data_IF_684894512519
#
_entry.id   IF_684894512519
#
_cell.length_a   1.000
_cell.length_b   1.000
_cell.length_c   1.000
_cell.angle_alpha   90.00
_cell.angle_beta   90.00
_cell.angle_gamma   90.00
#
_symmetry.space_group_name_H-M   'P 1'
#
loop_
_entity.id
_entity.type
_entity.pdbx_description
1 polymer ?
#
# COMPACT_ATOMS: atom_id res chain seq x y z
N UNK A 1 -23.12 1.72 3.18
CA UNK A 1 -22.53 0.62 2.87
C UNK A 1 -21.30 0.52 1.56
N UNK A 2 -20.04 1.29 1.82
CA UNK A 2 -18.82 0.98 0.35
C UNK A 2 -18.67 -0.69 0.11
N UNK A 3 -18.97 -0.85 -1.04
CA UNK A 3 -18.51 -2.73 -1.64
C UNK A 3 -16.61 -2.58 -1.93
N UNK A 4 -16.13 -3.38 -1.32
CA UNK A 4 -14.88 -3.39 -1.90
C UNK A 4 -14.48 -3.09 -3.65
N UNK A 5 -13.52 -2.93 -3.78
CA UNK A 5 -13.17 -2.53 -5.36
C UNK A 5 -12.91 -3.89 -5.89
N UNK A 6 -13.18 -4.42 -7.14
CA UNK A 6 -13.17 -6.15 -7.91
C UNK A 6 -11.14 -6.71 -7.07
N UNK A 7 -10.32 -5.49 -7.14
CA UNK A 7 -9.16 -6.09 -7.11
C UNK A 7 -8.85 -6.36 -5.48
N UNK A 8 -9.66 -6.11 -4.46
CA UNK A 8 -9.76 -6.47 -3.30
C UNK A 8 -9.78 -8.04 -3.02
N UNK A 9 -11.72 -8.31 -4.29
CA UNK A 9 -11.85 -9.75 -4.19
C UNK A 9 -11.38 -10.35 -4.75
N UNK A 10 -10.70 -10.20 -6.27
CA UNK A 10 -10.16 -10.60 -7.00
C UNK A 10 -8.94 -10.14 -7.64
N UNK A 11 -7.64 -10.11 -6.73
CA UNK A 11 -6.28 -10.07 -6.46
C UNK A 11 -5.72 -10.85 -7.44
N UNK A 12 -4.49 -9.71 -8.30
CA UNK A 12 -3.72 -10.81 -9.08
C UNK A 12 -3.11 -11.36 -8.71
N UNK A 13 -2.10 -12.09 -9.16
CA UNK A 13 -0.67 -13.07 -9.43
C UNK A 13 0.17 -12.10 -9.19
N UNK A 14 1.16 -12.38 -8.18
CA UNK A 14 2.50 -11.47 -7.93
C UNK A 14 3.29 -12.20 -8.80
N UNK A 15 4.20 -11.91 -9.79
CA UNK A 15 5.47 -12.71 -10.34
C UNK A 15 6.59 -11.68 -9.87
N UNK A 16 7.53 -12.37 -9.33
CA UNK A 16 9.05 -12.22 -8.52
C UNK A 16 10.18 -12.48 -9.61
N UNK A 17 10.74 -11.73 -10.23
CA UNK A 17 11.45 -12.13 -11.13
C UNK A 17 13.00 -12.00 -10.15
N UNK A 18 13.95 -13.13 -10.49
CA UNK A 18 15.44 -12.89 -9.87
C UNK A 18 16.23 -13.65 -11.52
N UNK A 19 17.47 -12.61 -11.89
CA UNK A 19 18.22 -12.90 -12.50
C UNK A 19 19.17 -14.05 -12.15
N UNK A 20 18.85 -15.21 -13.38
CA UNK A 20 19.98 -16.43 -12.72
C UNK A 20 20.74 -16.71 -13.28
N UNK A 21 21.27 -15.87 -14.74
CA UNK A 21 22.48 -15.83 -15.29
C UNK A 21 21.97 -14.51 -16.19
N UNK A 22 23.15 -13.84 -16.97
CA UNK A 22 23.69 -13.65 -17.90
C UNK A 22 24.76 -13.15 -18.78
N UNK A 23 24.83 -13.99 -19.76
CA UNK A 23 25.88 -13.50 -20.66
C UNK A 23 25.51 -12.34 -22.10
N UNK A 24 26.49 -12.05 -22.17
CA UNK A 24 26.78 -11.01 -23.16
C UNK A 24 28.24 -10.93 -24.27
N UNK A 25 28.29 -11.17 -25.39
CA UNK A 25 29.03 -11.77 -26.23
C UNK A 25 29.07 -10.23 -27.65
N UNK A 26 29.63 -9.36 -26.89
CA UNK A 26 30.26 -8.19 -27.72
C UNK A 26 30.49 -8.30 -29.20
N UNK A 27 31.50 -9.23 -29.65
CA UNK A 27 31.96 -8.99 -30.82
C UNK A 27 30.90 -9.83 -31.22
N UNK A 28 30.05 -11.32 -31.31
CA UNK A 28 29.29 -11.57 -31.85
C UNK A 28 27.58 -10.84 -31.82
N UNK A 29 27.44 -10.26 -31.35
CA UNK A 29 26.37 -9.50 -30.73
C UNK A 29 25.16 -10.25 -30.23
N UNK A 30 25.58 -11.14 -29.53
CA UNK A 30 24.51 -12.42 -28.58
C UNK A 30 24.65 -11.79 -27.34
N UNK A 31 23.62 -12.35 -26.91
CA UNK A 31 23.29 -11.92 -25.38
C UNK A 31 22.16 -13.19 -24.82
N UNK A 32 22.23 -13.72 -23.82
CA UNK A 32 21.79 -14.89 -23.14
C UNK A 32 20.86 -14.38 -21.55
N UNK A 33 19.92 -13.81 -20.98
CA UNK A 33 19.41 -13.55 -19.83
C UNK A 33 18.31 -14.58 -19.72
N UNK A 34 18.58 -15.13 -18.53
CA UNK A 34 17.89 -16.36 -18.39
C UNK A 34 17.05 -15.69 -16.88
N UNK A 35 15.84 -15.37 -16.07
CA UNK A 35 15.71 -15.11 -14.73
C UNK A 35 14.69 -16.67 -14.53
N UNK A 36 14.30 -16.43 -13.53
CA UNK A 36 13.88 -17.43 -12.40
C UNK A 36 12.39 -16.50 -11.78
N UNK A 37 11.79 -17.04 -12.80
CA UNK A 37 10.11 -16.19 -11.73
C UNK A 37 9.25 -16.82 -10.86
N UNK A 38 9.55 -16.74 -9.57
CA UNK A 38 8.59 -16.72 -8.71
C UNK A 38 7.12 -16.40 -8.62
N UNK A 39 5.95 -17.14 -8.63
CA UNK A 39 4.49 -17.16 -9.07
C UNK A 39 3.79 -16.61 -7.57
N UNK A 40 3.44 -15.83 -6.90
CA UNK A 40 2.60 -16.35 -5.53
C UNK A 40 1.25 -15.47 -5.90
N UNK A 41 0.21 -16.68 -5.26
CA UNK A 41 -1.10 -16.76 -5.80
C UNK A 41 -2.51 -16.59 -4.47
N UNK A 42 -1.80 -16.45 -3.24
CA UNK A 42 -1.64 -16.53 -2.32
C UNK A 42 -2.30 -14.76 -2.00
N UNK A 43 -3.07 -14.29 -2.89
CA UNK A 43 -2.81 -12.63 -2.90
C UNK A 43 -4.21 -12.69 -1.67
N UNK A 44 -5.25 -13.46 -2.30
CA UNK A 44 -6.88 -13.68 -1.90
C UNK A 44 -6.48 -13.54 -0.52
N UNK A 45 -7.48 -12.27 0.03
CA UNK A 45 -8.12 -12.94 1.63
C UNK A 45 -9.79 -13.26 2.12
N UNK A 46 -9.91 -14.66 2.42
CA UNK A 46 -10.99 -15.10 2.74
C UNK A 46 -12.12 -14.33 4.00
N UNK A 47 -11.50 -13.66 4.64
CA UNK A 47 -11.54 -13.08 5.78
C UNK A 47 -11.50 -11.81 6.05
N UNK A 48 -12.11 -10.80 4.47
CA UNK A 48 -12.61 -9.55 4.43
C UNK A 48 -13.97 -9.56 5.00
N UNK A 49 -14.10 -8.08 5.47
CA UNK A 49 -15.08 -7.76 6.20
C UNK A 49 -15.76 -6.71 5.35
N UNK A 50 -16.82 -5.98 5.37
CA UNK A 50 -17.22 -5.14 4.47
C UNK A 50 -16.92 -3.86 6.03
N UNK A 51 -16.19 -3.09 5.36
CA UNK A 51 -16.35 -1.72 6.61
C UNK A 51 -17.79 -1.26 6.58
N UNK A 52 -17.60 -0.77 7.75
CA UNK A 52 -18.45 -0.05 8.75
C UNK A 52 -18.66 1.41 9.22
N UNK A 53 -19.04 2.02 8.44
CA UNK A 53 -19.07 3.60 9.21
C UNK A 53 -20.20 4.42 9.66
N UNK A 54 -20.01 4.46 10.86
CA UNK A 54 -21.40 4.98 11.72
C UNK A 54 -20.63 6.38 12.50
N UNK A 55 -21.97 7.20 11.71
CA UNK A 55 -22.13 8.65 11.70
C UNK A 55 -22.76 8.85 12.79
N UNK A 56 -22.72 10.11 13.66
CA UNK A 56 -23.72 10.95 14.64
C UNK A 56 -23.64 12.60 14.42
N UNK A 57 -24.21 13.08 14.13
CA UNK A 57 -24.49 14.39 13.39
C UNK A 57 -25.75 15.06 14.86
N UNK A 58 -25.23 16.27 15.36
CA UNK A 58 -25.89 16.97 16.20
C UNK A 58 -25.74 18.41 15.65
N UNK A 59 -27.22 19.28 14.97
CA UNK A 59 -27.31 20.42 14.25
C UNK A 59 -28.38 20.99 15.53
N UNK A 60 -27.84 22.55 15.51
CA UNK A 60 -28.47 23.98 15.86
C UNK A 60 -28.03 25.05 15.19
N UNK A 61 -30.05 25.06 14.40
CA UNK A 61 -30.13 26.33 13.49
C UNK A 61 -30.87 27.27 14.59
N UNK A 62 -29.63 28.33 15.05
CA UNK A 62 -30.53 29.78 15.06
C UNK A 62 -31.00 30.68 14.18
N UNK A 63 -32.38 31.35 14.63
CA UNK A 63 -32.79 32.44 13.71
C UNK A 63 -33.12 33.46 14.40
N UNK A 64 -32.58 34.74 14.43
CA UNK A 64 -32.97 36.08 15.14
C UNK A 64 -33.39 37.22 14.44
N UNK A 65 -34.81 37.38 13.91
CA UNK A 65 -34.84 38.39 13.41
C UNK A 65 -34.00 38.41 11.97
N UNK A 66 -32.92 39.04 11.24
CA UNK A 66 -31.97 38.83 9.94
C UNK A 66 -31.47 37.72 10.29
N UNK A 67 -30.72 37.57 11.86
CA UNK A 67 -29.32 36.71 12.18
C UNK A 67 -29.91 35.54 12.10
N UNK A 68 -29.06 34.67 11.47
CA UNK A 68 -29.06 33.10 11.12
C UNK A 68 -27.75 32.38 12.10
N UNK A 69 -27.66 30.91 12.55
CA UNK A 69 -26.25 30.46 13.21
C UNK A 69 -26.79 29.32 13.09
N UNK A 70 -25.81 28.23 12.04
CA UNK A 70 -25.83 27.10 11.92
C UNK A 70 -24.38 26.59 12.60
N UNK A 71 -24.74 25.27 13.65
CA UNK A 71 -23.71 25.16 13.93
C UNK A 71 -24.09 22.85 14.00
N UNK A 72 -22.88 22.54 13.64
CA UNK A 72 -23.21 20.81 13.89
C UNK A 72 -22.01 20.71 13.81
N UNK A 73 -22.36 19.76 15.01
CA UNK A 73 -21.32 18.68 15.66
C UNK A 73 -21.39 17.48 15.06
N UNK A 74 -20.24 16.48 14.51
CA UNK A 74 -20.74 15.42 14.34
C UNK A 74 -19.54 15.04 15.12
N UNK A 75 -19.84 12.95 14.86
CA UNK A 75 -18.54 12.39 15.13
C UNK A 75 -18.62 11.02 14.03
N UNK A 76 -17.70 10.44 13.35
CA UNK A 76 -17.76 9.64 11.99
C UNK A 76 -16.18 8.20 12.74
N UNK A 77 -16.90 6.70 13.17
CA UNK A 77 -16.32 5.85 12.95
C UNK A 77 -16.51 4.82 11.84
N UNK A 78 -15.44 4.73 11.43
CA UNK A 78 -14.87 3.66 10.24
C UNK A 78 -14.46 2.77 10.72
N UNK A 79 -14.79 1.62 10.80
CA UNK A 79 -14.08 0.36 11.13
C UNK A 79 -14.07 -0.03 10.16
N UNK A 80 -12.98 -1.43 9.94
CA UNK A 80 -12.45 -2.41 8.85
C UNK A 80 -12.51 -1.51 7.79
N UNK A 81 -11.97 -0.71 7.67
CA UNK A 81 -11.58 0.10 6.23
C UNK A 81 -10.44 -0.78 5.63
N UNK A 82 -10.34 -0.88 4.05
CA UNK A 82 -9.88 -1.76 3.59
C UNK A 82 -7.90 -1.35 3.45
N UNK A 83 -7.71 -1.75 3.77
CA UNK A 83 -5.83 -1.76 3.38
C UNK A 83 -5.13 -3.08 2.79
N UNK A 84 -4.23 -2.47 2.12
CA UNK A 84 -3.11 -3.34 1.66
C UNK A 84 -2.54 -3.78 2.64
N UNK A 85 -1.53 -5.28 3.10
CA UNK A 85 -0.95 -5.74 3.70
C UNK A 85 0.27 -6.63 2.94
N UNK A 86 1.76 -5.85 2.88
CA UNK A 86 2.78 -6.50 2.27
C UNK A 86 3.07 -7.70 3.09
N UNK A 87 3.39 -8.98 2.44
CA UNK A 87 4.10 -9.88 3.31
C UNK A 87 5.30 -10.49 1.89
N UNK A 88 5.57 -11.33 2.48
CA UNK A 88 7.25 -11.86 2.28
C UNK A 88 6.97 -13.82 2.40
N UNK A 89 7.21 -13.77 1.08
CA UNK A 89 7.56 -15.06 0.71
C UNK A 89 8.99 -15.88 0.59
N UNK A 90 9.71 -16.58 0.89
CA UNK A 90 10.63 -17.61 0.93
C UNK A 90 10.98 -18.07 -0.02
N UNK A 91 11.63 -17.74 -1.14
CA UNK A 91 11.98 -19.16 -2.37
C UNK A 91 13.72 -18.83 -2.30
N UNK A 92 13.57 -20.20 -3.06
CA UNK A 92 15.14 -20.57 -3.88
C UNK A 92 14.82 -20.37 -5.34
N UNK A 93 16.38 -20.01 -5.70
CA UNK A 93 16.80 -20.18 -7.08
C UNK A 93 18.16 -19.94 -7.35
N UNK A 94 18.42 -20.77 -8.55
CA UNK A 94 19.98 -21.04 -8.83
C UNK A 94 20.44 -19.40 -9.65
N UNK A 95 21.66 -19.60 -8.98
CA UNK A 95 22.98 -18.33 -9.74
C UNK A 95 23.91 -19.39 -10.23
N UNK A 96 23.64 -18.89 -11.79
CA UNK A 96 25.14 -19.45 -12.42
C UNK A 96 26.13 -18.75 -12.47
N UNK A 97 27.40 -19.24 -12.69
CA UNK A 97 28.92 -18.61 -12.55
C UNK A 97 28.62 -18.28 -13.53
N UNK A 98 29.61 -16.66 -13.41
CA UNK A 98 29.41 -16.18 -14.47
C UNK A 98 30.58 -16.80 -15.52
N UNK A 99 30.36 -16.27 -17.22
CA UNK A 99 31.22 -16.71 -17.95
C UNK A 99 31.88 -15.67 -18.78
N UNK A 100 33.80 -15.82 -18.43
CA UNK A 100 34.31 -14.67 -19.26
C UNK A 100 34.94 -15.13 -20.19
N UNK A 101 35.16 -16.06 -20.54
CA UNK A 101 36.27 -16.52 -21.77
C UNK A 101 35.81 -16.36 -23.12
N UNK A 102 36.36 -16.17 -23.94
CA UNK A 102 36.31 -16.28 -25.64
C UNK A 102 35.61 -18.05 -25.97
N UNK A 103 34.62 -17.85 -26.98
CA UNK A 103 34.25 -19.40 -27.37
C UNK A 103 33.22 -19.88 -26.35
N UNK A 104 32.60 -19.20 -25.52
CA UNK A 104 31.80 -19.55 -24.82
C UNK A 104 30.58 -19.92 -25.55
N UNK A 105 29.49 -20.37 -25.51
CA UNK A 105 28.04 -20.92 -25.95
C UNK A 105 27.46 -21.36 -24.81
N UNK A 106 26.72 -20.30 -24.16
CA UNK A 106 25.80 -20.68 -23.73
C UNK A 106 24.32 -20.82 -23.88
N UNK A 107 23.78 -21.84 -23.28
CA UNK A 107 22.30 -22.09 -23.84
C UNK A 107 21.50 -23.06 -22.67
N UNK A 108 20.09 -22.11 -22.73
CA UNK A 108 18.70 -22.83 -21.82
C UNK A 108 18.58 -23.94 -21.93
N UNK A 109 18.83 -25.00 -21.23
CA UNK A 109 18.00 -26.28 -21.60
C UNK A 109 16.97 -26.71 -20.43
N UNK A 110 15.87 -27.62 -20.34
CA UNK A 110 15.19 -27.84 -19.26
C UNK A 110 15.46 -28.01 -18.23
N UNK A 111 16.85 -28.59 -18.10
CA UNK A 111 17.51 -29.00 -17.02
C UNK A 111 18.18 -27.68 -16.37
N UNK A 112 18.62 -26.48 -16.93
CA UNK A 112 19.42 -25.54 -16.40
C UNK A 112 20.37 -25.04 -17.94
N UNK A 113 20.58 -24.31 -17.26
CA UNK A 113 22.19 -23.11 -18.12
C UNK A 113 23.63 -24.41 -18.56
N UNK A 114 23.51 -24.47 -19.34
CA UNK A 114 24.97 -25.51 -20.47
C UNK A 114 25.97 -24.64 -21.41
N UNK A 115 26.82 -24.51 -20.92
CA UNK A 115 28.07 -24.03 -21.81
C UNK A 115 29.02 -25.24 -22.55
N UNK A 116 28.97 -25.00 -24.17
CA UNK A 116 29.54 -26.05 -25.04
C UNK A 116 29.04 -27.41 -24.59
N UNK A 117 27.71 -27.57 -24.37
CA UNK A 117 26.79 -29.03 -24.10
C UNK A 117 26.99 -29.44 -22.34
N UNK A 118 28.00 -28.82 -21.79
CA UNK A 118 28.01 -29.40 -20.50
C UNK A 118 27.01 -28.37 -19.35
N UNK A 119 27.04 -28.99 -18.18
CA UNK A 119 26.01 -27.94 -17.34
C UNK A 119 27.00 -27.00 -16.50
N UNK A 120 26.72 -25.79 -16.55
CA UNK A 120 27.20 -24.60 -15.81
C UNK A 120 26.99 -24.79 -14.27
N UNK A 121 28.21 -24.43 -13.26
CA UNK A 121 28.12 -24.35 -11.93
C UNK A 121 26.80 -23.48 -11.78
N UNK A 122 26.60 -23.78 -10.24
CA UNK A 122 25.78 -22.69 -9.81
C UNK A 122 25.32 -22.94 -8.58
N UNK A 123 25.24 -21.73 -7.57
CA UNK A 123 25.21 -21.32 -6.34
C UNK A 123 23.34 -21.10 -5.98
N UNK A 124 23.06 -21.98 -5.09
CA UNK A 124 21.25 -21.91 -4.59
C UNK A 124 21.12 -20.60 -3.78
N UNK A 125 20.68 -19.60 -3.95
CA UNK A 125 20.28 -18.52 -3.53
C UNK A 125 18.66 -18.65 -2.92
N UNK A 126 18.82 -18.33 -1.53
CA UNK A 126 17.82 -17.70 -0.91
C UNK A 126 17.56 -16.31 -0.83
N UNK A 127 15.54 -16.20 -1.16
CA UNK A 127 15.42 -14.57 -0.89
C UNK A 127 13.61 -14.57 -0.40
N UNK A 128 13.18 -13.64 -0.88
CA UNK A 128 12.18 -13.20 -0.52
C UNK A 128 11.37 -12.86 -1.59
N UNK A 129 9.93 -12.76 -2.47
CA UNK A 129 9.22 -12.69 -3.18
C UNK A 129 7.94 -11.91 -2.13
N UNK A 130 8.08 -10.50 -2.52
CA UNK A 130 6.90 -9.73 -1.88
C UNK A 130 5.79 -9.24 -2.86
N UNK A 131 4.51 -9.82 -2.17
CA UNK A 131 3.26 -10.03 -2.48
C UNK A 131 1.94 -8.38 -1.91
N UNK A 132 1.77 -8.15 -1.86
CA UNK A 132 0.08 -7.26 -1.28
C UNK A 132 -1.17 -8.23 -1.45
N UNK A 133 -1.72 -8.43 -0.06
CA UNK A 133 -2.90 -8.96 -0.14
C UNK A 133 -3.93 -7.95 0.49
N UNK A 134 -5.07 -7.54 0.53
CA UNK A 134 -6.34 -6.85 0.88
C UNK A 134 -6.54 -7.50 2.53
N UNK A 135 -6.80 -6.82 3.61
CA UNK A 135 -6.98 -6.81 4.55
C UNK A 135 -7.63 -5.14 5.27
N UNK A 136 -8.73 -5.68 6.56
CA UNK A 136 -9.25 -4.57 7.21
C UNK A 136 -8.68 -3.92 8.01
N UNK A 137 -7.75 -3.12 7.48
CA UNK A 137 -6.93 -2.94 8.31
C UNK A 137 -6.94 -1.26 9.03
N UNK A 138 -7.84 -0.38 8.26
CA UNK A 138 -8.15 0.44 8.81
C UNK A 138 -9.09 0.90 9.39
N UNK A 139 -9.30 1.30 11.03
CA UNK A 139 -9.88 2.29 11.45
C UNK A 139 -9.77 3.86 11.88
N UNK A 140 -10.79 4.53 11.75
CA UNK A 140 -10.62 6.21 11.61
C UNK A 140 -11.58 6.83 12.35
N UNK A 141 -11.21 7.38 13.52
CA UNK A 141 -12.50 8.65 14.31
C UNK A 141 -12.32 9.90 14.01
N UNK A 142 -13.05 10.35 12.80
CA UNK A 142 -13.17 11.95 12.54
C UNK A 142 -14.63 12.34 13.98
N UNK A 143 -13.89 13.38 14.34
CA UNK A 143 -14.94 14.34 14.88
C UNK A 143 -14.62 15.44 14.95
N UNK A 144 -15.63 16.59 14.71
CA UNK A 144 -15.81 18.27 14.69
C UNK A 144 -16.67 18.93 15.12
N UNK A 145 -16.54 20.21 14.62
CA UNK A 145 -17.49 21.29 14.84
C UNK A 145 -17.43 22.25 13.53
N UNK A 146 -18.45 22.28 12.56
CA UNK A 146 -18.67 23.54 11.74
C UNK A 146 -20.29 24.28 11.63
N UNK A 147 -19.78 25.51 11.77
CA UNK A 147 -20.36 26.26 12.09
C UNK A 147 -20.64 27.63 10.66
N UNK A 148 -21.53 28.12 10.80
CA UNK A 148 -21.54 29.63 10.14
C UNK A 148 -22.81 30.22 10.90
N UNK A 149 -22.60 31.88 10.38
CA UNK A 149 -22.95 33.05 11.28
C UNK A 149 -23.04 34.03 10.04
N UNK A 150 -24.67 34.59 9.91
CA UNK A 150 -24.99 35.28 8.98
C UNK A 150 -25.69 36.19 10.08
N UNK A 151 -25.05 37.25 9.85
CA UNK A 151 -25.63 38.62 10.88
C UNK A 151 -26.64 39.36 10.38
N UNK A 152 -27.09 38.92 9.07
CA UNK A 152 -27.70 39.54 8.08
C UNK A 152 -27.19 41.26 7.34
N UNK A 153 -28.22 42.16 7.22
CA UNK A 153 -27.86 43.67 7.08
C UNK A 153 -27.98 44.73 7.66
N UNK A 154 -26.99 45.20 8.28
CA UNK A 154 -26.78 46.68 9.10
C UNK A 154 -27.20 47.93 8.03
N UNK A 155 -28.01 47.96 7.99
CA UNK A 155 -28.62 48.99 7.08
C UNK A 155 -27.55 50.38 8.18
N UNK A 156 -27.31 50.47 8.90
CA UNK A 156 -27.13 51.77 9.84
C UNK A 156 -25.20 51.95 8.85
N UNK A 157 -24.94 50.38 8.96
CA UNK A 157 -23.29 50.19 8.04
C UNK A 157 -23.23 50.34 7.01
N UNK A 158 -24.19 49.86 6.35
CA UNK A 158 -24.49 49.37 4.99
C UNK A 158 -23.39 48.34 4.72
N UNK A 159 -23.50 47.51 5.64
CA UNK A 159 -22.60 46.20 5.90
C UNK A 159 -23.14 44.80 5.93
N UNK A 160 -22.43 43.67 5.50
CA UNK A 160 -23.43 42.15 5.63
C UNK A 160 -21.97 41.47 6.70
N UNK A 161 -22.33 40.86 7.47
CA UNK A 161 -20.98 39.51 8.04
C UNK A 161 -21.20 38.76 8.17
N UNK A 162 -20.89 37.74 7.60
CA UNK A 162 -20.82 36.50 7.70
C UNK A 162 -20.13 35.42 8.13
N UNK A 163 -19.83 34.77 8.87
CA UNK A 163 -18.57 33.90 9.67
C UNK A 163 -18.90 32.59 8.92
N UNK A 164 -18.05 31.53 8.53
CA UNK A 164 -18.23 30.06 8.64
C UNK A 164 -16.42 29.77 9.17
N UNK A 165 -16.60 28.32 9.67
CA UNK A 165 -15.50 27.92 9.67
C UNK A 165 -15.78 26.23 10.32
N UNK A 166 -14.56 25.68 10.49
CA UNK A 166 -14.50 24.54 10.42
C UNK A 166 -13.48 23.85 11.48
N UNK A 167 -13.81 22.74 12.64
CA UNK A 167 -12.68 22.03 13.51
C UNK A 167 -12.52 20.81 13.47
N UNK A 168 -12.13 20.18 12.90
CA UNK A 168 -11.74 18.57 12.59
C UNK A 168 -10.64 18.08 13.25
N UNK A 169 -11.10 16.86 14.18
CA UNK A 169 -9.78 15.62 14.40
C UNK A 169 -9.93 14.41 13.91
N UNK A 170 -9.04 14.29 13.43
CA UNK A 170 -9.01 12.87 13.04
C UNK A 170 -8.23 11.88 13.61
N UNK A 171 -8.51 11.04 14.19
CA UNK A 171 -7.39 9.69 14.37
C UNK A 171 -7.21 8.54 13.64
N UNK A 172 -6.84 8.02 12.93
CA UNK A 172 -6.45 7.40 12.10
C UNK A 172 -5.21 6.27 12.49
N UNK A 173 -5.91 4.99 12.80
CA UNK A 173 -5.02 3.69 12.73
C UNK A 173 -4.84 2.75 11.48
N UNK A 174 -3.49 2.69 11.17
CA UNK A 174 -3.88 1.32 9.79
C UNK A 174 -3.04 -0.03 10.33
N UNK A 175 -3.48 -0.64 10.77
CA UNK A 175 -2.97 -2.13 11.08
C UNK A 175 -2.11 -2.64 10.13
N UNK A 176 -2.19 -2.40 8.77
CA UNK A 176 -1.74 -3.34 7.70
C UNK A 176 0.13 -3.01 7.83
N UNK A 177 0.40 -4.26 7.86
CA UNK A 177 1.70 -4.50 7.36
C UNK A 177 3.18 -4.46 6.43
N UNK A 178 3.33 -3.13 6.95
CA UNK A 178 4.56 -3.15 5.57
C UNK A 178 5.78 -3.99 5.99
N UNK A 179 6.18 -4.64 4.64
CA UNK A 179 7.24 -5.30 4.95
C UNK A 179 8.22 -4.83 4.38
N UNK A 180 9.14 -4.01 5.35
CA UNK A 180 10.51 -3.36 4.85
C UNK A 180 11.64 -4.11 5.00
N UNK A 181 12.55 -5.02 3.73
CA UNK A 181 13.66 -5.30 4.09
C UNK A 181 14.68 -4.55 4.48
N UNK A 182 14.79 -5.82 5.73
CA UNK A 182 16.41 -4.71 6.41
C UNK A 182 17.84 -5.43 5.60
N UNK A 183 18.56 -4.20 5.86
CA UNK A 183 19.40 -4.46 5.05
C UNK A 183 20.46 -5.32 5.94
N UNK A 184 20.17 -5.79 6.74
CA UNK A 184 21.04 -6.66 7.79
C UNK A 184 20.48 -8.10 7.51
N UNK A 185 21.43 -9.05 7.43
CA UNK A 185 21.01 -10.48 7.11
C UNK A 185 21.07 -10.65 8.72
N UNK A 186 20.31 -11.76 9.87
CA UNK A 186 20.74 -12.13 10.47
C UNK A 186 21.06 -13.99 9.99
N UNK A 187 22.27 -14.11 10.53
CA UNK A 187 22.49 -15.50 10.26
C UNK A 187 22.80 -15.68 8.52
N UNK A 188 22.83 -14.57 7.69
CA UNK A 188 22.77 -14.73 5.89
C UNK A 188 21.21 -14.71 5.76
N UNK A 189 20.20 -14.65 6.63
CA UNK A 189 18.87 -14.64 5.99
C UNK A 189 18.18 -13.23 6.62
N UNK A 190 17.46 -12.59 5.17
CA UNK A 190 17.11 -11.15 5.17
C UNK A 190 15.83 -11.61 5.94
N UNK A 191 15.37 -10.77 7.21
CA UNK A 191 14.24 -10.74 7.90
C UNK A 191 13.28 -9.54 7.65
N UNK A 192 12.00 -9.85 7.24
CA UNK A 192 11.00 -8.44 6.58
C UNK A 192 10.55 -8.20 8.18
N UNK A 193 10.33 -6.46 8.59
CA UNK A 193 10.28 -5.84 9.38
C UNK A 193 8.54 -5.85 9.47
N UNK A 194 7.45 -5.99 10.49
CA UNK A 194 5.96 -5.31 9.93
C UNK A 194 6.05 -4.13 11.25
N UNK A 195 5.31 -3.11 10.79
CA UNK A 195 5.17 -1.77 11.44
C UNK A 195 3.53 -1.63 11.52
N UNK A 196 3.08 -0.83 12.30
CA UNK A 196 1.79 -0.44 12.72
C UNK A 196 1.98 1.21 12.29
N UNK A 197 1.33 1.67 11.88
CA UNK A 197 0.98 3.23 11.65
C UNK A 197 -0.40 3.43 12.10
N UNK A 198 -0.16 4.73 13.78
CA UNK A 198 -1.08 5.17 13.99
C UNK A 198 -0.87 6.89 13.69
N UNK A 199 -1.73 7.54 13.22
CA UNK A 199 -1.57 9.13 13.70
C UNK A 199 -2.92 9.85 13.89
N UNK A 200 -2.42 10.72 14.24
CA UNK A 200 -3.32 12.41 15.22
C UNK A 200 -3.10 13.13 13.86
N UNK A 201 -4.50 13.84 13.13
CA UNK A 201 -4.34 14.86 12.47
C UNK A 201 -5.88 16.02 12.96
N UNK A 202 -4.57 17.42 13.38
CA UNK A 202 -5.97 18.09 13.34
C UNK A 202 -5.96 19.34 12.48
N UNK A 203 -7.16 19.80 12.20
CA UNK A 203 -7.16 20.35 10.81
C UNK A 203 -7.79 21.94 11.12
N UNK A 204 -8.22 23.15 10.90
CA UNK A 204 -9.13 24.42 11.54
C UNK A 204 -9.16 25.15 10.33
N UNK A 205 -10.58 25.39 9.54
CA UNK A 205 -10.19 26.09 8.84
C UNK A 205 -11.24 27.86 9.56
N UNK A 206 -11.31 28.78 9.39
CA UNK A 206 -11.72 29.81 9.50
C UNK A 206 -12.67 30.81 7.91
#
# INVERSE_FOLDING_TARGET
>A
RKMPVLAYLYPDKSYTDKNSFTYNDMENNERLTVMHTFVTDHTFNPNLRLPVNRKLELGLNLRLGQMTADIVWFREHLRNGFSTTEQAEPFTYRRYDPLTGKGEYPELTPDGVVNNGKPLSYTTLATFATFTSPENGIEQLKQGIEYTFDMGHWNTLHTSLFISGSYLKLHEKNMALSAVYPQVELNGKPYPYVGIYEADHLAANL
#
